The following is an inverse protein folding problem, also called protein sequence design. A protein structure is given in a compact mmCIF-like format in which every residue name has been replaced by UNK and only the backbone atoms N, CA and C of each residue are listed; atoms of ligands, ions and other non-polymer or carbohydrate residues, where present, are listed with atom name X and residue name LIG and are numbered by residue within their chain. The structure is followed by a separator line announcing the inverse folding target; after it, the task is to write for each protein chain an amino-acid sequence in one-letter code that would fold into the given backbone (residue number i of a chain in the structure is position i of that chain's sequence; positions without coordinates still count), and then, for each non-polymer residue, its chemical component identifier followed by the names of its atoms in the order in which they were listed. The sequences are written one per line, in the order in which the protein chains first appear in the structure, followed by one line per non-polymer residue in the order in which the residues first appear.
data_IF_872781445780
#
_entry.id   IF_872781445780
#
_cell.length_a   1.000
_cell.length_b   1.000
_cell.length_c   1.000
_cell.angle_alpha   90.00
_cell.angle_beta   90.00
_cell.angle_gamma   90.00
#
_symmetry.space_group_name_H-M   'P 1'
#
loop_
_entity.id
_entity.type
_entity.pdbx_description
1 polymer ?
#
# COMPACT_ATOMS: atom_id res chain seq x y z
N UNK A 1 -1.46 19.18 -7.03
CA UNK A 1 -1.36 17.85 -7.26
C UNK A 1 0.43 17.08 -7.00
N UNK A 2 1.03 16.63 -6.20
CA UNK A 2 2.46 16.26 -5.96
C UNK A 2 2.00 14.56 -6.18
N UNK A 3 2.74 14.60 -7.44
CA UNK A 3 2.97 12.77 -7.47
C UNK A 3 4.20 12.42 -6.62
N UNK A 4 4.02 11.02 -6.22
CA UNK A 4 4.68 10.74 -5.19
C UNK A 4 5.92 10.23 -5.58
N UNK A 5 5.97 9.38 -7.34
CA UNK A 5 7.13 8.94 -7.47
C UNK A 5 7.62 9.99 -8.20
N UNK A 6 7.47 11.13 -8.18
CA UNK A 6 8.70 12.39 -8.61
C UNK A 6 9.28 13.32 -7.44
N UNK A 7 8.44 13.01 -6.17
CA UNK A 7 8.51 13.42 -5.21
C UNK A 7 8.42 12.59 -3.59
N UNK A 8 8.88 11.47 -3.35
CA UNK A 8 8.85 10.74 -2.14
C UNK A 8 9.33 11.26 -1.13
N UNK A 9 9.89 12.65 -0.59
CA UNK A 9 10.00 13.32 0.28
C UNK A 9 8.56 13.73 1.05
N UNK A 10 8.07 14.36 0.55
CA UNK A 10 6.04 14.18 0.49
C UNK A 10 5.57 12.78 1.41
N UNK A 11 5.76 11.66 1.43
CA UNK A 11 5.76 10.93 2.34
C UNK A 11 6.32 11.03 3.98
N UNK A 12 7.14 11.62 3.98
CA UNK A 12 7.63 12.04 5.20
C UNK A 12 6.79 13.21 6.42
N UNK A 13 6.13 14.24 5.74
CA UNK A 13 5.69 15.18 5.91
C UNK A 13 4.04 14.74 6.75
N UNK A 14 3.90 15.04 8.21
CA UNK A 14 3.62 14.16 9.64
C UNK A 14 1.59 14.62 8.85
N UNK A 15 1.76 15.53 7.94
CA UNK A 15 0.18 17.01 7.60
C UNK A 15 0.11 17.07 6.33
N UNK A 16 0.28 15.88 5.92
CA UNK A 16 0.32 15.81 4.19
C UNK A 16 -1.25 15.51 3.87
N UNK A 17 -2.06 15.97 3.40
CA UNK A 17 -3.76 15.85 2.84
C UNK A 17 -3.35 15.02 1.73
N UNK A 18 -3.96 13.85 1.92
CA UNK A 18 -3.70 12.98 0.64
C UNK A 18 -4.43 13.30 -0.75
N UNK A 19 -5.71 14.12 -0.65
CA UNK A 19 -6.34 14.76 -1.76
C UNK A 19 -5.15 15.39 -2.85
N UNK A 20 -4.22 15.73 -1.96
CA UNK A 20 -3.41 16.52 -3.01
C UNK A 20 -2.40 15.32 -3.47
N UNK A 21 -2.38 14.13 -3.00
CA UNK A 21 -0.99 13.59 -3.78
C UNK A 21 -2.26 12.59 -5.22
N UNK A 22 -0.99 12.14 -5.74
CA UNK A 22 -1.15 11.19 -6.59
C UNK A 22 0.04 10.19 -6.62
N UNK A 23 -0.38 9.09 -7.41
CA UNK A 23 0.59 8.20 -7.47
C UNK A 23 0.44 7.07 -8.63
N UNK A 24 1.56 7.41 -9.39
CA UNK A 24 1.73 6.23 -10.46
C UNK A 24 0.13 7.27 -12.15
N UNK A 25 0.11 8.46 -11.90
CA UNK A 25 -0.61 9.28 -12.24
C UNK A 25 -2.66 8.71 -11.50
N UNK A 26 -2.58 8.07 -11.04
CA UNK A 26 -3.98 7.98 -10.22
C UNK A 26 -3.73 9.01 -8.98
N UNK A 27 -5.06 9.81 -8.66
CA UNK A 27 -5.28 10.76 -7.91
C UNK A 27 -5.90 10.20 -6.40
N UNK A 28 -5.82 10.86 -5.22
CA UNK A 28 -6.58 10.00 -4.61
C UNK A 28 -8.25 10.68 -4.67
N UNK A 29 -9.32 9.69 -4.79
CA UNK A 29 -10.45 10.23 -5.20
C UNK A 29 -11.14 10.12 -6.65
N UNK A 30 -10.00 9.87 -7.22
CA UNK A 30 -10.45 9.60 -8.97
C UNK A 30 -11.09 8.30 -9.12
N UNK A 31 -12.13 8.33 -10.01
CA UNK A 31 -12.34 7.16 -10.60
C UNK A 31 -11.37 5.79 -10.80
N UNK A 32 -11.52 5.03 -10.33
CA UNK A 32 -10.61 3.26 -10.54
C UNK A 32 -10.60 3.49 -12.34
N UNK A 33 -12.07 3.54 -12.41
CA UNK A 33 -11.85 3.00 -14.25
C UNK A 33 -11.23 3.59 -14.89
N UNK A 34 -10.96 5.24 -14.51
CA UNK A 34 -10.01 5.89 -15.74
C UNK A 34 -8.46 6.30 -15.33
N UNK A 35 -8.20 5.96 -14.22
CA UNK A 35 -6.59 5.65 -13.90
C UNK A 35 -5.88 4.45 -13.31
N UNK A 36 -6.89 3.28 -13.16
CA UNK A 36 -5.71 2.07 -13.22
C UNK A 36 -5.53 1.14 -14.41
N UNK A 37 -4.31 1.70 -14.69
CA UNK A 37 -3.54 0.79 -15.66
C UNK A 37 -3.88 -1.22 -15.60
N UNK A 38 -4.98 -1.17 -15.92
CA UNK A 38 -5.04 -2.58 -15.95
C UNK A 38 -4.46 -3.67 -16.32
N UNK A 39 -3.15 -3.63 -17.66
CA UNK A 39 -2.31 -4.62 -18.39
C UNK A 39 -0.89 -4.66 -17.18
N UNK A 40 -1.09 -2.99 -16.05
CA UNK A 40 -0.04 -3.35 -15.12
C UNK A 40 -0.14 -4.04 -13.88
N UNK A 41 -1.42 -4.30 -13.66
CA UNK A 41 -2.03 -5.26 -12.50
C UNK A 41 -1.06 -6.28 -11.83
N UNK A 42 -0.65 -6.88 -11.19
CA UNK A 42 0.05 -7.66 -10.96
C UNK A 42 -0.80 -8.97 -10.10
N UNK A 43 -1.47 -8.42 -9.02
CA UNK A 43 -2.13 -8.87 -8.19
C UNK A 43 -3.24 -8.02 -7.85
N UNK A 44 -4.56 -8.76 -7.70
CA UNK A 44 -5.80 -8.15 -6.76
C UNK A 44 -6.40 -9.09 -5.02
N UNK A 45 -6.34 -8.29 -4.37
CA UNK A 45 -7.02 -8.35 -3.48
C UNK A 45 -8.27 -8.23 -3.32
N UNK A 46 -9.19 -8.82 -2.87
CA UNK A 46 -10.69 -8.84 -3.02
C UNK A 46 -11.44 -9.74 -2.15
N UNK A 47 -12.00 -9.57 -1.43
CA UNK A 47 -13.19 -10.69 -0.77
C UNK A 47 -14.35 -10.49 -1.69
N UNK A 48 -14.79 -11.62 -1.48
CA UNK A 48 -14.87 -13.36 -0.81
C UNK A 48 -13.68 -13.63 -1.89
N UNK A 49 -13.37 -12.90 -2.74
CA UNK A 49 -12.45 -13.61 -4.16
C UNK A 49 -10.82 -14.45 -2.98
N UNK A 50 -10.37 -15.72 -3.36
CA UNK A 50 -9.78 -16.10 -2.68
C UNK A 50 -8.45 -16.02 -4.02
N UNK A 51 -7.37 -15.53 -3.74
CA UNK A 51 -6.27 -15.83 -4.84
C UNK A 51 -4.87 -16.31 -4.01
N UNK A 52 -4.55 -17.84 -5.04
CA UNK A 52 -3.40 -18.56 -4.80
C UNK A 52 -2.41 -18.06 -5.32
N UNK A 53 -1.18 -17.78 -5.11
CA UNK A 53 0.05 -17.48 -5.27
C UNK A 53 1.21 -18.85 -5.71
N UNK A 54 1.22 -19.03 -7.01
CA UNK A 54 1.91 -20.48 -7.47
C UNK A 54 3.42 -19.84 -7.07
N UNK A 55 4.49 -20.45 -6.57
CA UNK A 55 5.89 -20.24 -6.46
C UNK A 55 6.59 -20.48 -7.60
N UNK A 56 7.70 -19.91 -8.41
CA UNK A 56 8.11 -20.77 -9.16
C UNK A 56 8.72 -19.06 -10.28
N UNK A 57 9.76 -19.28 -11.32
CA UNK A 57 9.78 -18.53 -12.26
C UNK A 57 8.90 -17.87 -13.12
N UNK A 58 7.55 -18.55 -13.35
CA UNK A 58 6.78 -18.00 -13.80
C UNK A 58 5.11 -17.82 -13.18
N UNK A 59 5.23 -16.98 -11.71
CA UNK A 59 4.43 -16.37 -10.73
C UNK A 59 3.46 -16.17 -11.58
N UNK A 60 2.63 -17.41 -11.47
CA UNK A 60 1.23 -17.15 -12.48
C UNK A 60 0.19 -17.06 -10.45
N UNK A 61 -1.14 -15.94 -10.58
CA UNK A 61 -1.63 -16.17 -9.30
C UNK A 61 -3.27 -16.55 -9.70
N UNK A 62 -3.84 -17.78 -9.46
CA UNK A 62 -4.76 -17.92 -9.38
C UNK A 62 -5.97 -17.14 -8.67
N UNK A 63 -7.26 -16.61 -9.07
CA UNK A 63 -8.43 -16.43 -8.47
C UNK A 63 -9.34 -17.37 -8.62
N UNK A 64 -10.23 -17.70 -7.21
CA UNK A 64 -11.14 -18.37 -7.26
C UNK A 64 -12.73 -17.40 -6.12
N UNK A 65 -13.07 -17.58 -7.17
CA UNK A 65 -15.21 -17.19 -6.65
C UNK A 65 -15.24 -17.73 -5.14
N UNK A 66 -16.41 -17.26 -4.35
CA UNK A 66 -16.82 -18.13 -3.13
C UNK A 66 -17.33 -19.43 -3.54
N UNK A 67 -17.62 -19.55 -4.92
CA UNK A 67 -18.11 -21.00 -5.32
C UNK A 67 -16.61 -21.68 -5.61
N UNK A 68 -15.41 -21.44 -5.12
CA UNK A 68 -14.50 -22.31 -5.71
C UNK A 68 -13.89 -22.31 -7.51
N UNK A 69 -14.86 -21.16 -7.93
CA UNK A 69 -14.83 -21.37 -9.90
C UNK A 69 -13.65 -20.62 -9.94
N UNK A 70 -13.22 -20.91 -10.69
CA UNK A 70 -11.39 -20.27 -11.38
C UNK A 70 -11.57 -19.31 -12.15
N UNK A 71 -11.23 -17.56 -11.83
CA UNK A 71 -12.03 -16.63 -12.06
C UNK A 71 -10.71 -16.05 -12.90
N UNK A 72 -10.62 -15.21 -13.96
CA UNK A 72 -9.71 -14.81 -14.94
C UNK A 72 -8.93 -13.75 -13.83
N UNK A 73 -8.12 -13.23 -14.71
CA UNK A 73 -7.23 -11.86 -13.76
C UNK A 73 -8.10 -10.80 -14.14
N UNK A 74 -8.81 -11.07 -15.82
CA UNK A 74 -9.49 -9.44 -16.38
C UNK A 74 -10.39 -9.64 -15.58
N UNK A 75 -11.44 -10.21 -15.12
CA UNK A 75 -12.89 -10.11 -14.48
C UNK A 75 -12.68 -9.82 -13.19
N UNK A 76 -11.40 -9.89 -12.64
CA UNK A 76 -10.99 -9.79 -10.49
C UNK A 76 -10.36 -8.28 -10.78
N UNK A 77 -9.50 -7.95 -11.70
CA UNK A 77 -9.56 -6.62 -12.06
C UNK A 77 -10.63 -5.58 -12.25
N UNK A 78 -11.31 -5.71 -13.03
CA UNK A 78 -12.60 -5.08 -13.28
C UNK A 78 -13.72 -4.85 -12.63
N UNK A 79 -14.08 -6.29 -11.54
CA UNK A 79 -14.75 -6.01 -10.40
C UNK A 79 -13.99 -5.39 -9.36
N UNK A 80 -12.73 -5.27 -8.96
CA UNK A 80 -12.23 -4.47 -8.10
C UNK A 80 -12.27 -3.06 -8.51
N UNK A 81 -11.82 -2.55 -10.04
CA UNK A 81 -11.71 -0.79 -10.21
C UNK A 81 -13.75 -0.82 -9.70
N UNK A 82 -14.19 -1.73 -10.22
CA UNK A 82 -16.03 -1.03 -10.28
C UNK A 82 -16.48 -0.99 -9.06
N UNK A 83 -16.26 -1.93 -8.35
CA UNK A 83 -16.57 -1.97 -6.92
C UNK A 83 -15.66 -1.92 -5.66
N UNK A 84 -14.78 -2.92 -5.32
CA UNK A 84 -14.08 -2.53 -4.14
C UNK A 84 -13.15 -3.78 -4.18
N UNK A 85 -11.73 -3.02 -3.57
CA UNK A 85 -10.42 -4.16 -3.51
C UNK A 85 -8.99 -3.25 -3.26
N UNK A 86 -8.28 -4.03 -3.41
CA UNK A 86 -6.94 -4.02 -3.52
C UNK A 86 -6.06 -3.87 -4.74
N UNK A 87 -5.71 -3.17 -5.71
CA UNK A 87 -5.12 -3.54 -6.81
C UNK A 87 -3.82 -3.63 -6.28
N UNK A 88 -2.54 -4.27 -7.16
CA UNK A 88 -1.28 -4.13 -6.82
C UNK A 88 -0.35 -4.46 -7.57
N UNK A 89 0.60 -3.49 -8.09
CA UNK A 89 1.48 -3.19 -8.95
C UNK A 89 3.07 -3.47 -9.16
N UNK A 90 3.63 -3.95 -9.86
CA UNK A 90 5.29 -4.49 -9.85
C UNK A 90 6.41 -3.42 -9.16
N UNK A 91 5.77 -2.25 -9.20
CA UNK A 91 6.50 -1.29 -8.34
C UNK A 91 6.61 -1.10 -7.09
N UNK A 92 5.69 -2.13 -6.41
CA UNK A 92 5.67 -2.31 -5.03
C UNK A 92 5.09 -1.12 -4.07
N UNK A 93 3.58 -1.00 -4.91
CA UNK A 93 2.46 -0.12 -4.73
C UNK A 93 1.42 -0.63 -4.90
N UNK A 94 0.68 -0.02 -4.31
CA UNK A 94 -0.94 -0.73 -4.94
C UNK A 94 -1.76 0.62 -4.26
N UNK A 95 -3.04 0.22 -5.26
CA UNK A 95 -4.17 1.25 -4.79
C UNK A 95 -5.40 0.39 -3.99
N UNK A 96 -5.61 1.18 -3.00
CA UNK A 96 -7.28 0.61 -2.37
C UNK A 96 -8.33 1.19 -3.21
N UNK A 97 -9.57 0.73 -3.37
CA UNK A 97 -10.48 1.04 -4.31
C UNK A 97 -11.79 0.34 -3.31
N UNK A 98 -12.32 2.21 -3.43
CA UNK A 98 -13.87 1.74 -2.43
C UNK A 98 -15.09 2.32 -3.37
N UNK A 99 -16.38 1.55 -3.52
CA UNK A 99 -17.42 2.09 -4.26
C UNK A 99 -16.87 2.75 -5.60
N UNK A 100 -15.23 2.04 -6.11
CA UNK A 100 -15.14 2.29 -7.63
C UNK A 100 -13.58 3.44 -7.83
N UNK A 101 -13.71 3.99 -6.56
CA UNK A 101 -12.83 5.39 -6.28
C UNK A 101 -11.65 4.58 -5.57
N UNK A 102 -10.61 5.39 -6.41
CA UNK A 102 -9.26 5.03 -5.28
C UNK A 102 -9.01 5.69 -3.95
N UNK A 103 -8.97 5.22 -3.07
CA UNK A 103 -9.16 5.42 -1.82
C UNK A 103 -8.29 5.63 -0.86
N UNK A 104 -6.71 4.86 -1.14
CA UNK A 104 -5.71 5.05 -0.49
C UNK A 104 -4.56 4.62 -1.14
N UNK A 105 -3.60 4.53 -0.84
CA UNK A 105 -2.65 4.00 -1.62
C UNK A 105 -0.96 3.18 -0.38
N UNK A 106 -0.88 2.40 -0.73
CA UNK A 106 0.26 1.60 -0.30
C UNK A 106 1.48 1.35 -0.54
N UNK A 107 2.51 1.42 -0.33
CA UNK A 107 3.73 0.86 -0.37
C UNK A 107 4.55 -0.09 0.44
N UNK A 108 5.00 -0.85 -0.36
CA UNK A 108 6.02 -1.88 0.68
C UNK A 108 7.30 -2.09 0.11
N UNK A 109 8.12 -3.29 0.96
CA UNK A 109 9.13 -3.52 0.23
C UNK A 109 10.45 -2.41 1.08
N UNK A 110 10.97 -2.76 1.78
CA UNK A 110 12.01 -1.27 2.37
C UNK A 110 13.57 -1.99 1.86
N UNK A 111 13.76 -2.96 1.19
CA UNK A 111 14.84 -3.34 0.26
C UNK A 111 15.07 -2.30 -1.16
N UNK A 112 13.86 -2.32 -1.57
CA UNK A 112 13.60 -2.90 -2.92
C UNK A 112 11.74 -2.32 -3.03
N UNK A 113 11.53 -0.87 -4.55
CA UNK A 113 10.45 -0.31 -4.74
C UNK A 113 11.09 0.79 -3.84
N UNK A 114 9.68 1.82 -3.22
CA UNK A 114 10.02 3.00 -3.46
C UNK A 114 10.29 3.25 -1.39
N UNK A 115 10.26 2.38 -0.80
CA UNK A 115 11.04 2.47 0.60
C UNK A 115 12.35 2.14 0.60
N UNK A 116 12.72 2.15 -0.36
CA UNK A 116 13.98 2.12 -0.81
C UNK A 116 14.77 3.24 -0.35
N UNK A 117 14.09 4.50 -0.67
CA UNK A 117 14.04 5.88 -0.78
C UNK A 117 14.57 6.52 0.79
N UNK A 118 14.01 5.29 2.00
CA UNK A 118 14.18 5.80 3.03
C UNK A 118 15.20 4.67 4.12
N UNK A 119 15.85 4.12 3.13
CA UNK A 119 16.90 3.32 3.67
C UNK A 119 18.09 4.01 4.23
N UNK A 120 18.19 4.72 4.01
CA UNK A 120 19.16 5.76 4.66
C UNK A 120 19.30 5.89 6.25
N UNK A 121 17.78 5.72 6.22
CA UNK A 121 17.62 5.85 8.12
C UNK A 121 17.95 4.43 9.21
N UNK A 122 18.77 4.62 10.11
CA UNK A 122 19.36 3.56 10.62
C UNK A 122 18.89 3.29 11.68
N UNK A 123 17.81 3.87 12.51
CA UNK A 123 17.17 3.74 13.57
C UNK A 123 15.81 4.64 13.67
N UNK A 124 14.82 4.53 14.59
CA UNK A 124 13.70 4.50 15.11
C UNK A 124 13.52 6.14 15.08
N UNK A 125 14.83 6.30 16.02
CA UNK A 125 14.36 8.04 16.35
C UNK A 125 14.80 8.72 15.01
N UNK A 126 15.92 8.38 14.20
CA UNK A 126 16.32 9.14 13.26
C UNK A 126 14.85 9.07 12.59
N UNK A 127 14.28 7.66 12.17
CA UNK A 127 12.96 7.92 11.89
C UNK A 127 11.70 8.89 11.97
N UNK A 128 11.76 9.05 13.35
CA UNK A 128 10.70 9.86 14.36
C UNK A 128 11.09 11.33 13.77
N UNK A 129 12.46 11.66 13.99
CA UNK A 129 13.21 13.21 13.76
C UNK A 129 12.65 13.34 12.22
N UNK A 130 12.87 12.17 11.24
CA UNK A 130 12.20 12.50 9.52
C UNK A 130 10.98 12.89 9.54
N UNK A 131 9.64 11.92 10.28
CA UNK A 131 8.49 11.51 10.05
C UNK A 131 7.91 12.29 10.89
N UNK A 132 8.38 12.77 11.64
CA UNK A 132 7.73 13.89 13.12
C UNK A 132 7.44 12.90 14.02
N UNK A 133 6.48 14.09 15.06
CA UNK A 133 5.53 12.69 16.00
C UNK A 133 4.48 12.05 15.96
N UNK A 134 4.15 10.65 15.76
CA UNK A 134 2.69 10.18 15.19
C UNK A 134 2.02 10.78 16.73
N UNK A 135 0.72 10.46 15.95
CA UNK A 135 -0.36 10.77 17.36
C UNK A 135 -0.94 9.32 17.73
N UNK A 136 -0.19 7.78 17.31
CA UNK A 136 -0.53 7.09 17.96
C UNK A 136 1.08 5.73 17.62
N UNK A 137 1.31 4.99 18.56
CA UNK A 137 2.35 3.71 18.23
C UNK A 137 1.71 2.87 18.33
N UNK A 138 2.00 1.38 18.38
CA UNK A 138 0.99 0.61 18.56
C UNK A 138 2.56 -0.50 18.24
N UNK A 139 3.08 -1.41 19.46
CA UNK A 139 3.61 -2.38 18.87
C UNK A 139 3.21 -3.75 17.91
N UNK A 140 3.90 -4.19 17.42
CA UNK A 140 3.23 -5.61 16.46
C UNK A 140 4.37 -6.85 16.88
N UNK A 141 3.45 -7.60 17.39
CA UNK A 141 3.88 -8.74 18.18
C UNK A 141 3.80 -10.09 17.16
N UNK A 142 4.65 -10.85 16.94
CA UNK A 142 4.41 -11.90 16.67
C UNK A 142 5.04 -13.40 16.71
N UNK A 143 4.35 -14.30 16.98
CA UNK A 143 5.21 -15.32 17.70
C UNK A 143 5.66 -15.03 19.34
N UNK A 144 5.29 -13.88 19.98
CA UNK A 144 6.03 -13.31 21.32
C UNK A 144 7.32 -12.28 20.80
N UNK A 145 7.60 -12.25 20.01
CA UNK A 145 8.30 -11.71 19.76
C UNK A 145 8.26 -10.19 18.64
N UNK A 146 8.71 -9.13 19.55
CA UNK A 146 8.53 -7.57 18.84
C UNK A 146 8.95 -7.47 17.17
N UNK A 147 7.85 -7.58 16.53
CA UNK A 147 8.71 -7.19 14.98
C UNK A 147 8.37 -5.88 14.57
N UNK A 148 8.10 -4.94 15.11
CA UNK A 148 7.86 -3.72 15.15
C UNK A 148 7.22 -2.68 15.69
N UNK A 149 6.89 -1.94 15.11
CA UNK A 149 5.88 -0.74 15.55
C UNK A 149 5.11 0.29 14.37
N UNK A 150 3.95 0.02 14.14
CA UNK A 150 3.18 0.76 13.32
C UNK A 150 2.79 2.11 13.74
N UNK A 151 3.02 3.04 13.57
CA UNK A 151 2.99 4.90 13.57
C UNK A 151 1.77 5.77 13.02
N UNK A 152 0.55 6.04 13.63
CA UNK A 152 -0.57 6.85 12.91
C UNK A 152 -0.15 8.43 12.61
N UNK A 153 -0.32 8.58 11.65
CA UNK A 153 -0.54 10.29 11.52
C UNK A 153 -1.73 10.39 11.20
N UNK A 154 -2.93 10.65 11.91
CA UNK A 154 -4.04 11.36 11.64
C UNK A 154 -4.75 12.13 10.72
N UNK A 155 -3.63 13.15 11.01
CA UNK A 155 -4.18 14.36 10.04
C UNK A 155 -4.25 14.00 8.50
N UNK A 156 -3.04 13.27 8.69
CA UNK A 156 -2.24 12.94 6.84
C UNK A 156 -3.25 11.61 6.45
N UNK A 157 -3.65 11.11 7.49
CA UNK A 157 -4.23 9.71 7.03
C UNK A 157 -3.38 8.56 7.03
N UNK A 158 -2.08 8.94 7.43
CA UNK A 158 -0.90 8.37 7.53
C UNK A 158 -0.64 7.26 8.22
N UNK A 159 0.18 6.13 7.53
CA UNK A 159 0.70 4.77 8.66
C UNK A 159 1.87 4.45 8.12
N UNK A 160 2.50 4.78 8.87
CA UNK A 160 3.99 3.60 8.54
C UNK A 160 4.27 2.55 9.63
N UNK A 161 4.71 1.82 9.04
CA UNK A 161 5.47 0.41 9.70
C UNK A 161 7.39 0.73 9.98
N UNK A 162 7.72 0.73 10.76
CA UNK A 162 9.09 0.63 11.38
C UNK A 162 9.40 -0.76 11.84
N UNK A 163 10.12 -1.73 11.06
CA UNK A 163 10.24 -3.09 10.73
C UNK A 163 11.65 -2.97 12.06
N UNK A 164 11.70 -3.57 13.40
CA UNK A 164 12.43 -3.52 14.23
C UNK A 164 13.75 -4.40 13.90
N UNK A 165 13.43 -6.02 12.99
CA UNK A 165 14.93 -6.29 12.78
C UNK A 165 15.74 -5.94 12.20
N UNK A 166 15.35 -5.39 10.97
CA UNK A 166 16.08 -4.96 9.54
C UNK A 166 16.47 -3.49 10.20
N UNK A 167 15.97 -2.61 10.71
CA UNK A 167 16.04 -1.17 10.99
C UNK A 167 15.57 -0.40 9.80
N UNK A 168 14.68 -0.43 9.54
CA UNK A 168 13.75 0.18 7.82
C UNK A 168 12.25 0.82 8.12
N UNK A 169 12.15 1.36 7.30
CA UNK A 169 10.54 1.68 6.91
C UNK A 169 10.14 0.49 5.81
N UNK A 170 9.44 -0.96 6.41
CA UNK A 170 9.04 -2.01 5.53
C UNK A 170 7.28 -1.65 4.39
N UNK A 171 6.75 -1.07 5.64
CA UNK A 171 5.56 -0.57 4.71
C UNK A 171 5.06 0.44 5.26
N UNK A 172 3.98 1.41 4.28
CA UNK A 172 3.65 2.74 4.51
C UNK A 172 2.67 3.01 3.74
N UNK A 173 1.10 3.74 4.13
CA UNK A 173 0.15 3.33 3.77
C UNK A 173 -0.77 5.03 4.05
N UNK A 174 -1.47 5.53 3.07
CA UNK A 174 -1.98 6.67 2.80
C UNK A 174 -3.59 6.18 2.61
N UNK A 175 -4.53 7.89 3.02
CA UNK A 175 -5.71 7.76 2.85
C UNK A 175 -6.51 6.41 3.68
N UNK A 176 -7.74 5.86 2.79
CA UNK A 176 -8.33 5.00 3.69
C UNK A 176 -8.06 3.61 3.64
N UNK A 177 -6.63 3.08 3.42
CA UNK A 177 -6.20 1.99 2.97
C UNK A 177 -6.33 0.89 3.98
N UNK A 178 -5.44 1.16 5.32
CA UNK A 178 -6.40 0.45 6.45
C UNK A 178 -6.61 0.90 7.70
N UNK A 179 -8.18 1.47 7.42
CA UNK A 179 -8.87 2.29 8.28
C UNK A 179 -9.50 1.08 9.30
N UNK A 180 -8.99 0.08 9.79
CA UNK A 180 -9.37 -0.57 10.78
C UNK A 180 -8.67 -0.45 12.40
#
# INVERSE_FOLDING_TARGET
MIEILDDLDVLTRPDVDPRELSLAGACYGSKAADTVARDSVIEVTLSPIVHRSIGGSGRATEYYGADGELLSREEVVENAVETEGIVHFSGKFSYRIVGGTVSGFAFYGGERGLLAHFGHLRSRDEFLDLFGTPDLVEESVDCGELMGYRHRYRTAGKQVFWDSWDDRVSWLNIGDFDSR
#
